data_IF_966301797254
#
_entry.id   IF_966301797254
#
_cell.length_a   1.000
_cell.length_b   1.000
_cell.length_c   1.000
_cell.angle_alpha   90.00
_cell.angle_beta   90.00
_cell.angle_gamma   90.00
#
_symmetry.space_group_name_H-M   'P 1'
#
loop_
_entity.id
_entity.type
_entity.pdbx_description
1 polymer ?
#
# COMPACT_ATOMS: atom_id res chain seq x y z
N UNK A 1 -31.03 16.97 -5.85
CA UNK A 1 -30.92 15.75 -5.57
C UNK A 1 -29.23 15.26 -5.75
N UNK A 2 -28.66 14.40 -4.88
CA UNK A 2 -26.90 14.51 -4.43
C UNK A 2 -26.98 13.59 -6.09
N UNK A 3 -27.60 12.57 -6.56
CA UNK A 3 -27.57 11.90 -7.93
C UNK A 3 -27.73 13.00 -9.14
N UNK A 4 -28.25 14.01 -9.16
CA UNK A 4 -28.36 15.01 -10.19
C UNK A 4 -27.09 15.91 -10.04
N UNK A 5 -26.54 15.82 -8.90
CA UNK A 5 -24.91 16.80 -8.76
C UNK A 5 -24.00 15.59 -9.56
N UNK A 6 -24.13 14.00 -9.05
CA UNK A 6 -23.28 13.38 -10.19
C UNK A 6 -23.58 13.01 -11.40
N UNK A 7 -24.08 13.24 -11.95
CA UNK A 7 -24.79 13.25 -13.21
C UNK A 7 -24.27 14.02 -13.94
N UNK A 8 -24.43 15.31 -13.41
CA UNK A 8 -23.89 16.30 -14.06
C UNK A 8 -22.82 16.69 -13.72
N UNK A 9 -21.78 16.25 -13.22
CA UNK A 9 -20.57 16.23 -12.82
C UNK A 9 -20.00 15.42 -14.20
N UNK A 10 -20.67 14.00 -13.91
CA UNK A 10 -20.41 12.97 -14.91
C UNK A 10 -19.98 13.40 -16.60
N UNK A 11 -21.33 14.11 -16.84
CA UNK A 11 -21.63 14.56 -17.96
C UNK A 11 -20.47 15.91 -18.50
N UNK A 12 -19.89 16.49 -17.72
CA UNK A 12 -18.70 17.26 -18.14
C UNK A 12 -17.31 15.85 -18.89
N UNK A 13 -17.52 14.92 -18.61
CA UNK A 13 -16.69 13.49 -19.18
C UNK A 13 -17.47 12.59 -19.80
N UNK A 14 -18.24 12.60 -20.83
CA UNK A 14 -19.11 12.02 -21.92
C UNK A 14 -18.31 10.76 -22.17
N UNK A 15 -17.25 10.92 -22.71
CA UNK A 15 -16.30 10.13 -23.14
C UNK A 15 -15.19 9.52 -22.63
N UNK A 16 -14.67 8.15 -22.14
CA UNK A 16 -13.88 7.63 -21.52
C UNK A 16 -12.86 7.39 -22.21
N UNK A 17 -11.42 7.08 -22.32
CA UNK A 17 -10.67 6.74 -23.39
C UNK A 17 -10.78 5.13 -23.52
N UNK A 18 -10.82 5.40 -25.14
CA UNK A 18 -11.37 4.05 -25.91
C UNK A 18 -9.81 3.03 -25.45
N UNK A 19 -8.62 3.50 -25.43
CA UNK A 19 -7.39 2.64 -25.14
C UNK A 19 -7.18 2.21 -23.63
N UNK A 20 -8.02 2.98 -22.27
CA UNK A 20 -8.60 2.52 -21.50
C UNK A 20 -9.35 1.14 -20.74
N UNK A 21 -10.37 2.12 -22.16
CA UNK A 21 -11.62 0.40 -21.77
C UNK A 21 -11.32 -0.93 -22.51
N UNK A 22 -10.07 -0.88 -23.35
CA UNK A 22 -9.79 -1.94 -23.74
C UNK A 22 -9.24 -2.32 -22.70
N UNK A 23 -8.00 -1.94 -22.47
CA UNK A 23 -7.09 -2.53 -20.72
C UNK A 23 -7.75 -2.79 -20.03
N UNK A 24 -8.86 -2.30 -19.77
CA UNK A 24 -9.74 -2.61 -18.72
C UNK A 24 -10.93 -3.85 -18.84
N UNK A 25 -11.65 -3.69 -20.02
CA UNK A 25 -11.75 -4.93 -20.69
C UNK A 25 -11.27 -6.37 -20.88
N UNK A 26 -9.96 -6.27 -20.96
CA UNK A 26 -8.90 -7.21 -21.25
C UNK A 26 -8.47 -8.28 -19.58
N UNK A 27 -8.45 -6.90 -18.92
CA UNK A 27 -8.76 -7.24 -17.46
C UNK A 27 -9.60 -7.76 -16.88
N UNK A 28 -10.78 -7.65 -17.23
CA UNK A 28 -11.91 -8.60 -16.05
C UNK A 28 -12.74 -9.73 -17.37
N UNK A 29 -12.19 -9.81 -18.23
CA UNK A 29 -12.73 -10.59 -19.63
C UNK A 29 -11.48 -11.15 -20.16
N UNK A 30 -10.59 -12.25 -19.20
CA UNK A 30 -9.58 -12.54 -20.03
C UNK A 30 -9.75 -13.34 -21.53
N UNK A 31 -8.74 -13.59 -22.27
CA UNK A 31 -9.08 -14.68 -23.82
C UNK A 31 -10.01 -15.47 -23.39
N UNK A 32 -10.62 -15.61 -24.48
CA UNK A 32 -11.66 -16.82 -24.73
C UNK A 32 -10.97 -18.47 -25.18
N UNK A 33 -11.73 -19.12 -25.08
CA UNK A 33 -10.97 -20.48 -25.36
C UNK A 33 -9.89 -21.33 -24.59
N UNK A 34 -10.01 -22.71 -25.08
CA UNK A 34 -8.50 -23.30 -24.26
C UNK A 34 -7.36 -23.11 -25.57
N UNK A 35 -6.73 -22.09 -24.82
CA UNK A 35 -6.18 -21.46 -25.88
C UNK A 35 -4.49 -21.25 -25.19
N UNK A 36 -3.41 -21.27 -25.81
CA UNK A 36 -1.88 -20.91 -25.23
C UNK A 36 -2.58 -19.13 -24.46
N UNK A 37 -2.82 -18.51 -24.69
CA UNK A 37 -3.21 -16.87 -24.67
C UNK A 37 -3.88 -16.89 -22.41
N UNK A 38 -4.66 -18.01 -22.91
CA UNK A 38 -5.35 -18.09 -21.75
C UNK A 38 -4.69 -18.45 -20.55
N UNK A 39 -3.89 -19.89 -21.11
CA UNK A 39 -2.98 -20.20 -20.25
C UNK A 39 -1.85 -19.20 -19.57
N UNK A 40 -1.06 -18.34 -20.96
CA UNK A 40 -0.19 -17.56 -20.46
C UNK A 40 -0.85 -16.19 -19.45
N UNK A 41 -1.85 -15.80 -19.74
CA UNK A 41 -2.44 -14.72 -19.10
C UNK A 41 -2.77 -15.35 -17.42
N UNK A 42 -3.47 -16.39 -17.29
CA UNK A 42 -3.45 -17.08 -15.35
C UNK A 42 -2.25 -17.09 -15.22
N UNK A 43 -0.88 -17.72 -16.20
CA UNK A 43 0.42 -17.44 -15.44
C UNK A 43 1.07 -16.69 -14.79
N UNK A 44 0.91 -15.33 -16.05
CA UNK A 44 1.45 -13.35 -14.98
C UNK A 44 0.27 -13.22 -14.12
N UNK A 45 -0.37 -13.27 -13.97
CA UNK A 45 -1.61 -12.87 -13.32
C UNK A 45 -1.64 -13.45 -11.92
N UNK A 46 -1.01 -15.11 -11.84
CA UNK A 46 -0.79 -15.33 -10.47
C UNK A 46 0.84 -15.40 -10.10
N UNK A 47 1.69 -15.19 -10.81
CA UNK A 47 2.64 -15.12 -11.15
C UNK A 47 2.98 -13.48 -10.48
N UNK A 48 2.28 -11.99 -10.65
CA UNK A 48 2.14 -11.14 -10.37
C UNK A 48 1.62 -10.76 -8.90
N UNK A 49 0.27 -11.56 -8.60
CA UNK A 49 -0.06 -11.87 -7.76
C UNK A 49 0.52 -12.61 -6.50
N UNK A 50 1.17 -13.33 -6.78
CA UNK A 50 1.56 -14.14 -5.54
C UNK A 50 2.99 -13.23 -5.11
N UNK A 51 3.79 -12.59 -6.30
CA UNK A 51 4.85 -11.80 -5.76
C UNK A 51 4.60 -10.67 -4.64
N UNK A 52 3.62 -10.14 -5.18
CA UNK A 52 2.57 -9.18 -4.25
C UNK A 52 2.14 -9.79 -2.88
N UNK A 53 1.58 -10.82 -2.69
CA UNK A 53 1.53 -11.39 -1.54
C UNK A 53 2.73 -11.97 -0.83
N UNK A 54 3.51 -12.23 -1.16
CA UNK A 54 5.20 -12.19 -0.69
C UNK A 54 5.69 -11.22 -0.23
N UNK A 55 5.89 -10.28 -0.79
CA UNK A 55 6.03 -8.71 -0.63
C UNK A 55 5.21 -8.07 0.82
N UNK A 56 3.83 -8.19 0.85
CA UNK A 56 3.29 -7.87 1.47
C UNK A 56 3.77 -8.39 3.23
N UNK A 57 3.79 -9.96 3.05
CA UNK A 57 3.75 -10.80 4.16
C UNK A 57 5.50 -10.53 4.61
N UNK A 58 6.13 -10.18 3.77
CA UNK A 58 7.78 -9.54 4.14
C UNK A 58 7.37 -8.44 5.30
N UNK A 59 6.50 -7.04 4.97
CA UNK A 59 6.40 -6.15 5.65
C UNK A 59 5.63 -6.55 6.36
N UNK A 60 4.42 -7.38 6.77
CA UNK A 60 3.61 -7.99 7.86
C UNK A 60 4.87 -8.09 9.05
N UNK A 61 5.51 -9.36 8.20
CA UNK A 61 6.32 -9.83 9.34
C UNK A 61 7.25 -8.59 9.64
N UNK A 62 8.05 -8.05 9.32
CA UNK A 62 8.75 -6.30 9.81
C UNK A 62 8.00 -5.97 11.10
N UNK A 63 6.63 -5.52 10.72
CA UNK A 63 5.60 -5.07 11.66
C UNK A 63 5.66 -5.26 12.93
N UNK A 64 5.61 -7.27 12.60
CA UNK A 64 5.28 -7.86 13.79
C UNK A 64 7.02 -7.92 14.92
N UNK A 65 7.75 -7.46 14.60
CA UNK A 65 8.68 -7.21 15.68
C UNK A 65 8.63 -5.37 15.54
N UNK A 66 8.17 -4.60 15.28
CA UNK A 66 8.38 -3.13 15.47
C UNK A 66 7.44 -3.10 17.03
N UNK A 67 7.52 -2.67 18.32
CA UNK A 67 6.70 -2.41 18.93
C UNK A 67 5.66 -1.18 19.21
N UNK A 68 4.05 -2.39 19.31
CA UNK A 68 3.47 -0.86 19.41
C UNK A 68 3.09 -0.82 17.63
N UNK A 69 3.15 -1.25 16.49
CA UNK A 69 2.48 -1.35 15.43
C UNK A 69 1.80 -2.64 15.33
N UNK A 70 0.37 -2.16 14.30
CA UNK A 70 -0.54 -3.08 14.26
C UNK A 70 -1.08 -2.65 13.13
N UNK A 71 -1.23 -4.26 12.12
CA UNK A 71 -1.90 -3.78 10.72
C UNK A 71 -3.18 -4.51 11.29
N UNK A 72 -4.06 -3.68 10.49
CA UNK A 72 -5.77 -4.34 10.62
C UNK A 72 -5.89 -4.56 9.30
N UNK A 73 -6.99 -5.32 9.57
CA UNK A 73 -7.52 -6.46 7.76
C UNK A 73 -6.97 -7.42 7.00
N UNK A 74 -7.22 -8.02 5.72
CA UNK A 74 -6.56 -8.70 4.92
C UNK A 74 -5.36 -7.68 4.22
N UNK A 75 -4.57 -8.34 3.99
CA UNK A 75 -3.57 -7.92 2.42
C UNK A 75 -4.65 -7.71 0.99
N UNK A 76 -4.33 -6.21 0.96
CA UNK A 76 -5.48 -5.85 -0.65
C UNK A 76 -4.72 -5.17 -1.74
N UNK A 77 -4.56 -4.91 -2.36
CA UNK A 77 -3.79 -3.87 -3.67
C UNK A 77 -2.72 -3.92 -3.16
N UNK A 78 -1.83 -2.94 -3.33
CA UNK A 78 -0.49 -2.57 -2.86
C UNK A 78 -0.28 -1.87 -1.97
N UNK A 79 -0.46 -1.49 -0.86
CA UNK A 79 -0.77 -0.54 0.33
C UNK A 79 -0.82 -1.45 1.71
N UNK A 80 -0.22 -1.11 2.81
CA UNK A 80 -0.44 -1.62 4.15
C UNK A 80 -0.66 -0.25 4.79
N UNK A 81 -1.48 0.07 6.17
CA UNK A 81 -1.69 0.99 6.48
C UNK A 81 -1.81 0.59 8.20
N UNK A 82 -0.60 0.83 8.99
CA UNK A 82 -0.34 -0.13 10.09
C UNK A 82 -0.32 1.41 10.79
N UNK A 83 -1.28 1.16 11.71
CA UNK A 83 -1.37 2.00 13.42
C UNK A 83 -0.01 2.37 13.74
N UNK A 84 0.58 3.63 14.32
CA UNK A 84 1.09 3.22 15.39
C UNK A 84 0.76 3.69 16.95
N UNK A 85 0.81 2.87 17.65
CA UNK A 85 0.41 2.67 18.68
C UNK A 85 1.02 3.73 20.18
N UNK A 86 2.88 3.76 19.16
CA UNK A 86 3.53 4.17 20.53
C UNK A 86 4.42 4.77 19.91
N UNK A 87 4.59 5.93 19.78
CA UNK A 87 5.36 7.07 19.78
C UNK A 87 5.53 7.98 20.92
N UNK A 88 6.83 8.90 21.05
CA UNK A 88 7.49 9.63 21.68
C UNK A 88 5.95 10.63 22.48
N UNK A 89 6.02 11.21 23.55
CA UNK A 89 5.20 12.19 23.35
C UNK A 89 5.57 13.41 22.41
N UNK A 90 4.39 14.20 22.11
CA UNK A 90 4.79 15.54 21.38
C UNK A 90 5.20 14.62 19.97
N UNK A 91 5.24 13.74 19.50
CA UNK A 91 5.76 13.17 18.31
C UNK A 91 4.67 12.84 17.32
N UNK A 92 4.30 13.38 16.52
CA UNK A 92 3.58 13.29 15.19
C UNK A 92 3.31 12.12 13.79
N UNK A 93 2.79 11.25 13.81
CA UNK A 93 3.28 10.79 12.40
C UNK A 93 3.80 10.91 11.77
N UNK A 94 3.74 12.57 11.21
CA UNK A 94 4.80 13.15 9.71
C UNK A 94 6.23 13.22 10.53
N UNK A 95 6.50 13.65 11.74
CA UNK A 95 7.73 13.61 12.42
C UNK A 95 8.58 12.20 12.27
N UNK A 96 7.78 11.09 12.58
CA UNK A 96 8.03 9.66 12.53
C UNK A 96 8.26 9.16 11.10
N UNK A 97 7.33 9.83 9.71
CA UNK A 97 7.85 9.62 8.54
C UNK A 97 8.93 9.78 8.56
N UNK A 98 9.66 11.38 8.36
CA UNK A 98 10.82 12.23 7.99
C UNK A 98 11.99 11.80 8.92
N UNK A 99 11.81 11.48 10.53
CA UNK A 99 12.76 10.89 10.83
C UNK A 99 13.64 9.37 9.97
N UNK A 100 12.54 8.70 9.73
CA UNK A 100 12.39 7.21 9.04
C UNK A 100 13.25 7.47 7.27
N UNK A 101 12.27 8.44 6.58
CA UNK A 101 13.02 9.00 5.66
C UNK A 101 14.43 9.42 5.35
N UNK A 102 14.72 10.27 6.71
CA UNK A 102 16.38 10.65 7.14
C UNK A 102 17.63 9.83 7.24
N UNK A 103 16.94 9.20 7.78
CA UNK A 103 18.14 7.32 8.10
C UNK A 103 17.73 6.66 7.84
N UNK A 104 16.97 6.21 7.10
CA UNK A 104 16.62 4.35 6.65
C UNK A 104 16.90 5.24 4.72
N UNK A 105 16.21 6.55 4.13
CA UNK A 105 16.00 6.71 2.96
C UNK A 105 14.83 6.14 2.31
N UNK A 106 13.59 5.14 3.56
CA UNK A 106 12.54 4.74 3.29
C UNK A 106 11.48 5.61 3.64
N UNK A 107 10.73 6.14 2.48
CA UNK A 107 9.72 6.71 2.09
C UNK A 107 8.40 6.28 2.16
N UNK A 108 7.58 7.19 3.41
CA UNK A 108 6.52 6.87 4.05
C UNK A 108 5.67 7.64 3.68
N UNK A 109 3.72 7.70 3.80
CA UNK A 109 3.38 9.20 3.86
C UNK A 109 2.37 9.09 5.27
N UNK A 110 2.49 9.99 6.05
CA UNK A 110 1.35 9.79 7.19
C UNK A 110 0.32 9.95 7.30
N UNK A 111 -0.48 9.14 8.31
CA UNK A 111 -1.51 9.10 8.06
C UNK A 111 -2.72 10.25 8.20
N UNK A 112 -1.99 11.56 8.80
CA UNK A 112 -3.05 12.82 9.15
C UNK A 112 -3.84 12.97 7.25
N UNK A 113 -2.99 12.97 6.60
CA UNK A 113 -3.66 13.38 5.29
C UNK A 113 -4.95 12.45 5.19
N UNK A 114 -5.25 11.27 5.42
CA UNK A 114 -6.18 10.63 4.79
C UNK A 114 -7.39 10.63 6.02
N UNK A 115 -7.65 11.58 6.76
CA UNK A 115 -8.18 11.71 7.90
C UNK A 115 -8.53 11.06 8.89
N UNK A 116 -7.48 10.19 9.76
CA UNK A 116 -7.40 9.31 10.33
C UNK A 116 -7.91 10.02 11.39
N UNK A 117 -8.76 9.12 12.67
CA UNK A 117 -9.17 9.67 14.09
C UNK A 117 -8.16 10.50 14.99
N UNK A 118 -8.47 11.93 15.58
CA UNK A 118 -7.62 12.57 16.38
C UNK A 118 -7.28 11.33 17.48
N UNK A 119 -5.98 11.81 17.96
CA UNK A 119 -4.94 11.13 18.84
C UNK A 119 -4.87 9.53 18.31
N UNK A 120 -4.89 9.40 17.15
CA UNK A 120 -4.58 7.87 16.34
C UNK A 120 -3.44 8.47 15.17
N UNK A 121 -2.04 7.22 15.41
CA UNK A 121 -0.81 8.02 14.42
C UNK A 121 -0.85 6.49 13.59
N UNK A 122 -0.99 6.70 12.14
CA UNK A 122 -0.61 5.71 10.75
C UNK A 122 0.25 6.01 9.85
N UNK A 123 0.63 5.36 9.40
CA UNK A 123 1.37 5.48 8.07
C UNK A 123 1.19 4.94 7.15
N UNK A 124 0.98 5.15 5.49
CA UNK A 124 0.97 4.13 4.39
C UNK A 124 2.33 3.94 3.92
N UNK A 125 2.61 2.82 3.51
CA UNK A 125 3.65 1.87 2.95
C UNK A 125 3.05 1.46 1.45
N UNK A 126 3.89 1.23 0.43
CA UNK A 126 3.27 0.51 -0.45
C UNK A 126 4.69 -0.29 -0.73
N UNK A 127 4.22 -1.66 -0.81
CA UNK A 127 5.11 -2.83 -0.96
C UNK A 127 5.25 -3.32 -2.58
N UNK A 128 5.75 -2.69 -2.84
CA UNK A 128 5.97 -2.20 -4.54
C UNK A 128 7.26 -2.99 -4.78
N UNK A 129 7.98 -2.43 -4.21
CA UNK A 129 10.17 -2.78 -4.34
C UNK A 129 10.41 -4.12 -4.17
N UNK A 130 11.39 -4.51 -4.93
CA UNK A 130 11.93 -5.60 -5.06
C UNK A 130 12.07 -6.39 -3.81
N UNK A 131 11.88 -8.15 -3.95
CA UNK A 131 12.36 -8.47 -2.55
C UNK A 131 13.46 -8.42 -2.34
N UNK A 132 14.70 -8.38 -2.47
CA UNK A 132 16.25 -7.61 -2.40
C UNK A 132 16.06 -6.46 -2.03
N UNK A 133 15.05 -5.46 -2.61
CA UNK A 133 15.45 -4.08 -1.44
C UNK A 133 14.70 -3.95 -0.59
N UNK A 134 13.37 -4.49 -0.67
CA UNK A 134 12.68 -4.85 1.29
C UNK A 134 13.69 -5.83 2.07
N UNK A 135 14.47 -6.54 1.50
CA UNK A 135 14.96 -7.60 2.51
C UNK A 135 15.99 -6.75 2.77
N UNK A 136 16.68 -6.21 2.30
CA UNK A 136 17.85 -4.77 2.87
C UNK A 136 17.12 -3.44 3.85
N UNK A 137 16.06 -3.04 3.45
CA UNK A 137 15.42 -2.22 4.29
C UNK A 137 14.29 -2.46 5.76
N UNK A 138 13.95 -3.72 5.18
CA UNK A 138 13.16 -3.77 6.42
C UNK A 138 14.32 -4.11 7.82
N UNK A 139 14.53 -4.64 7.93
CA UNK A 139 15.36 -4.83 9.03
C UNK A 139 16.15 -3.39 9.42
N UNK A 140 16.29 -2.44 9.00
CA UNK A 140 16.38 -1.24 8.79
C UNK A 140 15.93 -0.30 9.60
N UNK A 141 14.37 -0.36 8.87
CA UNK A 141 13.31 -0.37 9.55
C UNK A 141 12.81 -0.36 10.75
N UNK A 142 13.10 -1.96 11.12
CA UNK A 142 12.76 -2.60 12.54
C UNK A 142 13.88 -1.95 13.67
N UNK A 143 15.10 -1.57 13.80
CA UNK A 143 15.90 -1.32 14.18
C UNK A 143 15.53 0.19 14.15
N UNK A 144 15.30 0.61 13.61
CA UNK A 144 15.28 2.09 13.49
C UNK A 144 13.78 3.06 14.51
N UNK A 145 12.41 1.56 14.19
CA UNK A 145 11.44 1.91 14.87
C UNK A 145 11.74 1.51 16.76
N UNK A 146 12.44 0.60 17.04
CA UNK A 146 12.59 0.20 18.21
C UNK A 146 13.53 0.79 18.67
N UNK A 147 14.30 1.51 18.48
CA UNK A 147 15.26 2.70 19.01
C UNK A 147 14.05 3.59 18.93
N UNK A 148 13.18 4.79 18.22
CA UNK A 148 12.71 5.53 17.82
C UNK A 148 12.12 5.88 18.86
N UNK A 149 10.90 4.33 19.09
CA UNK A 149 9.92 4.56 19.85
C UNK A 149 10.58 4.63 21.99
N UNK A 150 12.03 3.85 22.29
CA UNK A 150 12.27 3.62 23.50
C UNK A 150 13.06 4.76 23.66
N UNK A 151 13.11 5.99 22.91
CA UNK A 151 14.14 6.92 23.35
C UNK A 151 15.41 7.02 23.02
#
# INVERSE_FOLDING_TARGET
DFVDLLLKQASVSLCANTVGQIITYLMVSPPNGENAALEQFHNEKEKVLGDLYEKASMVRAAFAQMEGVEVFGKTGAMYLFPRLNKLPAGTTDFDYCMALLEETGLCTVNGSGFGQAEGTHHLRIAFLPSKEELEDVLPKWVAFHNRYVNG
#
